data_IF_923935530241
#
_entry.id   IF_923935530241
#
_cell.length_a   1.000
_cell.length_b   1.000
_cell.length_c   1.000
_cell.angle_alpha   90.00
_cell.angle_beta   90.00
_cell.angle_gamma   90.00
#
_symmetry.space_group_name_H-M   'P 1'
#
loop_
_entity.id
_entity.type
_entity.pdbx_description
1 polymer ?
#
# COMPACT_ATOMS: atom_id res chain seq x y z
N UNK A 1 6.57 2.95 20.66
CA UNK A 1 6.89 2.83 19.23
C UNK A 1 5.75 3.26 18.43
N UNK A 2 5.43 4.55 17.60
CA UNK A 2 5.22 4.61 16.25
C UNK A 2 4.85 3.17 15.22
N UNK A 3 3.64 2.97 14.64
CA UNK A 3 3.32 1.42 14.44
C UNK A 3 3.14 2.67 12.65
N UNK A 4 4.55 2.11 11.84
CA UNK A 4 4.62 2.07 10.18
C UNK A 4 3.23 2.31 9.44
N UNK A 5 2.21 2.98 8.80
CA UNK A 5 1.10 3.27 8.15
C UNK A 5 1.70 3.76 7.15
N UNK A 6 0.44 2.75 5.94
CA UNK A 6 0.45 3.06 4.70
C UNK A 6 -0.46 4.44 3.92
N UNK A 7 0.69 4.77 3.49
CA UNK A 7 0.79 6.33 2.89
C UNK A 7 -0.71 6.92 2.41
N UNK A 8 -1.40 5.73 1.63
CA UNK A 8 -2.49 5.72 0.69
C UNK A 8 -4.01 5.49 1.72
N UNK A 9 -3.59 4.61 2.59
CA UNK A 9 -4.70 4.13 3.23
C UNK A 9 -4.76 4.72 4.99
N UNK A 10 -4.05 4.91 5.33
CA UNK A 10 -3.47 4.65 6.93
C UNK A 10 -3.14 3.77 7.61
N UNK A 11 -3.80 2.30 7.51
CA UNK A 11 -4.31 1.23 7.84
C UNK A 11 -2.75 0.78 8.57
N UNK A 12 -2.25 0.36 9.49
CA UNK A 12 -1.23 0.35 10.45
C UNK A 12 -0.63 -1.05 9.42
N UNK A 13 0.71 -1.30 9.38
CA UNK A 13 1.63 -2.05 8.86
C UNK A 13 1.87 -2.86 9.22
N UNK A 14 2.00 -4.23 8.96
CA UNK A 14 2.58 -5.08 10.23
C UNK A 14 3.45 -6.13 9.46
N UNK A 15 3.54 -6.30 7.89
CA UNK A 15 4.32 -6.69 7.14
C UNK A 15 6.10 -6.54 7.12
N UNK A 16 6.69 -6.85 7.08
CA UNK A 16 7.98 -6.07 6.84
C UNK A 16 8.27 -5.23 5.71
N UNK A 17 8.00 -5.88 4.72
CA UNK A 17 8.03 -5.53 3.34
C UNK A 17 7.06 -3.86 2.96
N UNK A 18 6.45 -4.21 3.62
CA UNK A 18 4.94 -3.00 3.46
C UNK A 18 5.56 -1.96 3.96
N UNK A 19 6.15 -2.28 5.46
CA UNK A 19 6.88 -0.92 6.27
C UNK A 19 8.10 -0.53 5.84
N UNK A 20 8.91 -1.08 4.89
CA UNK A 20 9.66 -0.83 4.26
C UNK A 20 9.32 0.22 3.27
N UNK A 21 8.49 -0.29 2.30
CA UNK A 21 7.69 0.58 0.93
C UNK A 21 6.71 1.83 1.56
N UNK A 22 6.18 1.84 2.91
CA UNK A 22 5.54 2.62 3.42
C UNK A 22 3.92 2.76 2.51
N UNK A 23 3.76 1.08 2.43
CA UNK A 23 2.28 1.17 1.96
C UNK A 23 1.99 -0.42 1.99
N UNK A 24 0.27 -0.25 2.07
CA UNK A 24 0.29 -1.73 2.47
C UNK A 24 -0.08 -2.77 1.12
N UNK A 25 -0.34 -3.71 1.44
CA UNK A 25 -0.50 -4.59 -0.07
C UNK A 25 -1.28 -4.68 -0.66
N UNK A 26 -2.79 -4.05 -0.16
CA UNK A 26 -4.35 -3.67 -0.56
C UNK A 26 -3.94 -2.35 -1.60
N UNK A 27 -3.35 -1.51 -1.28
CA UNK A 27 -2.74 -0.29 -1.73
C UNK A 27 -1.72 -0.46 -3.16
N UNK A 28 -1.04 -1.29 -2.93
CA UNK A 28 0.20 -1.58 -3.86
C UNK A 28 -0.42 -2.59 -4.79
N UNK A 29 -1.50 -3.48 -4.34
CA UNK A 29 -1.59 -4.16 -5.53
C UNK A 29 -3.10 -3.63 -6.68
N UNK A 30 -3.71 -2.69 -5.95
CA UNK A 30 -4.58 -1.42 -6.62
C UNK A 30 -3.42 -0.70 -8.05
N UNK A 31 -2.75 -0.05 -7.58
CA UNK A 31 -1.61 0.52 -8.28
C UNK A 31 -0.88 -0.12 -9.37
N UNK A 32 -0.46 -1.92 -8.74
CA UNK A 32 0.40 -2.53 -9.69
C UNK A 32 -0.68 -3.13 -11.09
N UNK A 33 -1.66 -3.37 -10.56
CA UNK A 33 -3.14 -2.89 -11.18
C UNK A 33 -2.95 -1.85 -12.53
N UNK A 34 -2.69 -0.42 -11.67
CA UNK A 34 -2.45 0.31 -12.60
C UNK A 34 -0.62 0.37 -13.52
N UNK A 35 -0.48 -0.67 -13.90
CA UNK A 35 0.68 -0.70 -14.34
C UNK A 35 2.22 -0.18 -13.32
N UNK A 36 2.18 0.54 -12.10
CA UNK A 36 3.05 0.18 -10.93
C UNK A 36 3.96 -0.35 -11.47
N UNK A 37 5.17 -0.29 -11.15
CA UNK A 37 6.37 -1.40 -10.77
C UNK A 37 7.08 -1.14 -9.31
N UNK A 38 6.91 -2.01 -8.48
CA UNK A 38 7.52 -2.13 -7.28
C UNK A 38 8.35 -2.63 -6.91
N UNK A 39 9.61 -2.36 -6.25
CA UNK A 39 10.71 -2.96 -5.90
C UNK A 39 10.14 -4.65 -5.37
N UNK A 40 11.16 -5.66 -5.86
CA UNK A 40 10.83 -6.80 -5.46
C UNK A 40 11.63 -7.05 -4.24
N UNK A 41 11.02 -7.68 -3.32
CA UNK A 41 11.71 -7.50 -1.83
C UNK A 41 12.82 -8.80 -2.08
N UNK A 42 14.18 -9.03 -1.50
CA UNK A 42 14.99 -9.91 -1.31
C UNK A 42 15.00 -10.36 -0.04
N UNK A 43 14.38 -11.81 -0.27
CA UNK A 43 14.36 -12.83 1.17
C UNK A 43 15.86 -13.54 1.42
N UNK A 44 16.23 -13.43 2.40
CA UNK A 44 17.01 -14.67 2.88
C UNK A 44 16.99 -15.45 3.94
N UNK A 45 17.07 -16.85 4.18
CA UNK A 45 17.09 -17.83 5.19
C UNK A 45 18.02 -17.72 5.68
N UNK A 46 18.16 -17.55 7.33
CA UNK A 46 19.01 -17.31 8.30
C UNK A 46 18.68 -18.36 9.38
N UNK A 47 19.05 -19.39 9.62
CA UNK A 47 18.44 -20.30 10.87
C UNK A 47 17.37 -20.60 10.80
N UNK A 48 16.48 -21.17 9.74
CA UNK A 48 15.48 -21.65 9.66
C UNK A 48 14.46 -20.41 9.73
N UNK A 49 14.48 -19.25 9.70
CA UNK A 49 13.72 -17.46 9.71
C UNK A 49 14.42 -17.31 8.37
N UNK A 50 13.25 -16.64 7.80
CA UNK A 50 12.82 -15.62 6.33
C UNK A 50 13.16 -14.07 6.80
N UNK A 51 14.32 -13.92 6.53
CA UNK A 51 15.02 -12.30 6.72
C UNK A 51 14.18 -11.72 5.44
N UNK A 52 14.14 -10.26 5.46
CA UNK A 52 13.96 -9.68 4.62
C UNK A 52 15.16 -8.75 4.70
N UNK A 53 16.16 -9.23 3.50
CA UNK A 53 17.73 -8.58 3.76
C UNK A 53 17.59 -7.12 2.88
N UNK A 54 16.48 -7.12 2.19
CA UNK A 54 16.49 -5.71 1.22
C UNK A 54 15.31 -5.59 0.15
N UNK A 55 15.25 -4.68 -0.78
CA UNK A 55 14.38 -4.82 -2.29
C UNK A 55 15.81 -4.96 -3.36
N UNK A 56 14.95 -4.88 -4.27
CA UNK A 56 15.58 -4.80 -5.56
C UNK A 56 14.49 -4.04 -6.48
N UNK A 57 15.15 -3.14 -7.48
CA UNK A 57 14.40 -1.97 -8.12
C UNK A 57 14.16 -1.13 -7.12
N UNK A 58 13.89 0.21 -8.17
CA UNK A 58 13.13 1.85 -8.29
C UNK A 58 11.82 0.81 -8.04
N UNK A 59 11.22 1.99 -7.09
CA UNK A 59 9.47 1.78 -7.49
C UNK A 59 9.31 2.99 -8.30
N UNK A 60 8.83 2.81 -10.04
CA UNK A 60 8.63 3.35 -11.11
C UNK A 60 7.17 4.11 -11.02
N UNK A 61 7.16 4.74 -11.20
CA UNK A 61 5.75 5.60 -11.21
C UNK A 61 5.38 5.21 -12.74
N UNK A 62 4.21 4.99 -13.26
CA UNK A 62 4.07 4.72 -14.76
C UNK A 62 4.00 5.79 -15.20
N UNK A 63 4.43 5.44 -16.72
CA UNK A 63 4.02 6.34 -17.62
C UNK A 63 2.56 7.64 -17.50
N UNK A 64 2.36 8.64 -17.61
CA UNK A 64 1.10 9.33 -17.41
C UNK A 64 -0.38 8.86 -17.74
N UNK A 65 -0.47 7.98 -17.33
CA UNK A 65 -2.19 7.16 -17.47
C UNK A 65 -3.11 8.63 -16.83
N UNK A 66 -3.47 8.97 -17.61
CA UNK A 66 -4.84 10.01 -17.42
C UNK A 66 -5.54 9.85 -16.48
N UNK A 67 -5.10 10.92 -15.50
CA UNK A 67 -6.17 11.41 -14.39
C UNK A 67 -6.81 10.44 -13.37
N UNK A 68 -5.91 9.81 -12.35
CA UNK A 68 -5.92 9.60 -11.03
C UNK A 68 -6.84 9.71 -10.21
N UNK A 69 -7.67 10.86 -10.47
CA UNK A 69 -8.93 11.57 -10.14
C UNK A 69 -10.52 10.18 -10.08
N UNK A 70 -10.20 9.17 -9.49
CA UNK A 70 -11.44 8.10 -9.22
C UNK A 70 -12.54 9.47 -8.52
N UNK A 71 -13.20 9.27 -8.65
CA UNK A 71 -14.23 10.99 -8.28
C UNK A 71 -15.24 9.33 -9.04
N UNK A 72 -15.52 8.25 -8.08
CA UNK A 72 -16.39 7.22 -7.64
C UNK A 72 -16.34 6.61 -6.28
N UNK A 73 -16.52 7.29 -5.14
CA UNK A 73 -17.81 6.55 -4.31
C UNK A 73 -18.74 7.86 -3.32
N UNK A 74 -19.30 8.20 -4.20
CA UNK A 74 -20.60 8.97 -3.69
C UNK A 74 -21.81 7.41 -4.04
N UNK A 75 -22.25 6.91 -2.52
CA UNK A 75 -23.75 6.68 -2.25
C UNK A 75 -23.41 5.31 -1.76
N UNK A 76 -24.33 6.08 -0.29
CA UNK A 76 -25.06 5.38 1.19
C UNK A 76 -23.74 4.84 2.02
N UNK A 77 -23.90 5.99 2.96
CA UNK A 77 -24.60 5.81 4.00
C UNK A 77 -24.63 7.62 4.72
N UNK A 78 -25.68 7.98 4.15
CA UNK A 78 -26.61 9.14 4.62
C UNK A 78 -26.85 8.13 6.74
N UNK A 79 -26.48 9.51 7.64
CA UNK A 79 -27.08 10.31 7.45
C UNK A 79 -28.58 9.80 8.78
N UNK A 80 -28.45 9.65 9.83
CA UNK A 80 -29.65 9.55 11.10
C UNK A 80 -28.96 9.13 12.16
N UNK A 81 -28.51 10.61 12.62
CA UNK A 81 -29.06 11.20 13.90
C UNK A 81 -29.68 12.21 14.13
N UNK A 82 -30.39 11.93 14.80
CA UNK A 82 -31.19 13.58 15.39
C UNK A 82 -31.73 14.21 15.10
N UNK A 83 -33.45 13.51 15.39
CA UNK A 83 -34.38 15.33 15.75
C UNK A 83 -35.44 13.87 15.97
N UNK A 84 -36.41 13.99 17.07
CA UNK A 84 -37.16 14.68 17.89
C UNK A 84 -37.21 15.15 19.27
#
# INVERSE_FOLDING_TARGET
MAQARCCRCNRPLTDPFSIAIGMGPECRGRLSKHGWRFPKPRYRIRHGHVELVGMVGKIVEPPPVGDLTDKKRKVKREASNQSD
#
